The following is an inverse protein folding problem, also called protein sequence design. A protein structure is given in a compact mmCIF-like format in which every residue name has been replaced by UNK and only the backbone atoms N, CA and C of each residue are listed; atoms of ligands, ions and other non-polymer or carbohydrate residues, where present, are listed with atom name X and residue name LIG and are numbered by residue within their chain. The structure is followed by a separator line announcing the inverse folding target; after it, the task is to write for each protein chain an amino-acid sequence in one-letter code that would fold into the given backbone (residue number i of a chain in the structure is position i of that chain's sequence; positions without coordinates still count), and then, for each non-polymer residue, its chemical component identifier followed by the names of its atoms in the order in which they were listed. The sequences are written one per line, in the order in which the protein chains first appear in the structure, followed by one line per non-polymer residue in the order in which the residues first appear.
data_IF_548412349816
#
_entry.id   IF_548412349816
#
_cell.length_a   1.000
_cell.length_b   1.000
_cell.length_c   1.000
_cell.angle_alpha   90.00
_cell.angle_beta   90.00
_cell.angle_gamma   90.00
#
_symmetry.space_group_name_H-M   'P 1'
#
loop_
_entity.id
_entity.type
_entity.pdbx_description
1 polymer ?
#
# COMPACT_ATOMS: atom_id res chain seq x y z
N UNK A 1 1.34 5.97 3.62
CA UNK A 1 1.08 5.19 2.42
C UNK A 1 1.53 3.86 1.58
N UNK A 2 0.88 2.96 1.13
CA UNK A 2 1.22 1.93 0.35
C UNK A 2 0.98 1.56 -1.14
N UNK A 3 1.96 1.35 -1.74
CA UNK A 3 1.54 1.45 -3.20
C UNK A 3 1.89 0.26 -3.93
N UNK A 4 0.95 -1.12 -4.41
CA UNK A 4 2.01 -1.65 -5.26
C UNK A 4 2.41 -1.73 -6.39
N UNK A 5 3.32 -2.34 -6.49
CA UNK A 5 4.77 -1.98 -7.55
C UNK A 5 4.33 -2.34 -9.08
N UNK A 6 3.30 -2.91 -9.30
CA UNK A 6 2.81 -4.21 -10.40
C UNK A 6 1.73 -3.00 -10.92
N UNK A 7 0.68 -2.84 -10.32
CA UNK A 7 -0.86 -2.31 -10.67
C UNK A 7 -0.69 -0.84 -10.31
N UNK A 8 0.05 -0.45 -9.43
CA UNK A 8 0.07 1.43 -8.44
C UNK A 8 -1.25 1.19 -7.77
N UNK A 9 -2.13 -0.05 -6.83
CA UNK A 9 -2.90 0.06 -6.34
C UNK A 9 -2.60 0.84 -5.15
N UNK A 10 -3.39 2.27 -4.64
CA UNK A 10 -3.28 2.54 -3.31
C UNK A 10 -4.05 1.61 -2.17
N UNK A 11 -3.33 1.59 -1.16
CA UNK A 11 -3.48 1.09 0.47
C UNK A 11 -3.25 2.34 1.40
N UNK A 12 -4.54 3.33 1.41
CA UNK A 12 -4.10 4.31 2.61
C UNK A 12 -4.56 3.04 4.32
N UNK A 13 -3.72 3.35 4.85
CA UNK A 13 -4.19 2.57 6.54
C UNK A 13 -3.81 4.39 7.56
N UNK A 14 -5.22 4.41 7.78
CA UNK A 14 -5.21 5.29 9.17
C UNK A 14 -4.05 4.60 10.22
N UNK A 15 -3.86 4.99 11.00
CA UNK A 15 -2.80 4.94 12.12
C UNK A 15 -3.21 5.97 13.25
N UNK A 16 -4.04 4.82 14.33
CA UNK A 16 -4.24 5.84 15.61
C UNK A 16 -2.51 6.76 16.09
N UNK A 17 -1.73 5.63 16.46
CA UNK A 17 -0.61 6.44 16.72
C UNK A 17 0.50 5.66 15.29
N UNK A 18 1.94 6.49 15.82
CA UNK A 18 3.02 5.88 14.82
C UNK A 18 4.21 4.94 15.49
N UNK A 19 3.71 4.48 16.16
CA UNK A 19 4.57 3.97 17.39
C UNK A 19 4.96 2.07 16.18
N UNK A 20 6.06 1.47 16.85
CA UNK A 20 5.63 0.20 16.05
C UNK A 20 4.65 -0.79 15.98
N UNK A 21 4.10 -0.96 17.22
CA UNK A 21 3.45 -1.89 17.55
C UNK A 21 1.87 -1.41 16.67
N UNK A 22 1.30 -0.50 17.17
CA UNK A 22 0.18 0.58 15.80
C UNK A 22 0.77 0.30 14.40
N UNK A 23 1.83 0.64 13.83
CA UNK A 23 2.26 0.23 12.40
C UNK A 23 1.88 -1.46 12.31
N UNK A 24 3.04 -1.78 12.79
CA UNK A 24 2.63 -3.47 12.37
C UNK A 24 1.33 -3.96 12.68
N UNK A 25 0.43 -3.73 13.28
CA UNK A 25 -1.07 -4.45 13.28
C UNK A 25 -1.68 -3.67 12.43
N UNK A 26 -1.50 -2.12 12.29
CA UNK A 26 -2.60 -1.70 10.90
C UNK A 26 -1.64 -2.48 9.46
N UNK A 27 -0.73 -2.35 9.26
CA UNK A 27 -0.47 -3.00 7.98
C UNK A 27 -0.74 -4.78 7.98
N UNK A 28 -0.80 -5.70 8.88
CA UNK A 28 -0.82 -6.93 9.55
C UNK A 28 -2.66 -6.83 8.76
N UNK A 29 -3.25 -5.97 9.71
CA UNK A 29 -5.02 -5.95 9.10
C UNK A 29 -5.14 -5.34 7.59
N UNK A 30 -4.45 -4.74 7.30
CA UNK A 30 -4.24 -4.33 5.79
C UNK A 30 -4.17 -5.55 4.72
N UNK A 31 -3.51 -5.83 4.89
CA UNK A 31 -2.41 -7.34 3.92
C UNK A 31 -3.57 -8.32 4.16
N UNK A 32 -3.83 -8.65 5.12
CA UNK A 32 -5.05 -9.89 5.53
C UNK A 32 -5.91 -9.85 4.09
N UNK A 33 -6.65 -8.49 3.97
CA UNK A 33 -7.01 -8.70 3.29
C UNK A 33 -6.94 -8.85 1.82
N UNK A 34 -5.50 -8.80 1.60
CA UNK A 34 -5.48 -9.22 -0.05
C UNK A 34 -5.38 -10.69 -0.21
N UNK A 35 -5.64 -11.26 -0.95
CA UNK A 35 -4.93 -12.99 -1.59
C UNK A 35 -3.70 -13.26 -0.89
N UNK A 36 -3.76 -14.43 -0.13
CA UNK A 36 -2.21 -14.55 -0.06
C UNK A 36 -1.19 -14.86 -0.86
N UNK A 37 -1.69 -15.45 -2.24
CA UNK A 37 -0.95 -15.41 -3.15
C UNK A 37 -0.33 -13.99 -3.68
N UNK A 38 -0.89 -13.17 -3.56
CA UNK A 38 -0.28 -11.54 -3.74
C UNK A 38 0.37 -10.89 -2.43
N UNK A 39 0.18 -11.67 -1.46
CA UNK A 39 1.36 -10.75 -0.22
C UNK A 39 2.76 -11.19 -0.57
N UNK A 40 3.89 -10.77 -1.34
CA UNK A 40 4.93 -11.33 -1.77
C UNK A 40 5.84 -10.37 -0.96
N UNK A 41 6.12 -9.40 -1.30
CA UNK A 41 6.85 -8.35 -0.39
C UNK A 41 6.51 -7.24 -0.30
N UNK A 42 7.04 -6.65 0.77
CA UNK A 42 7.23 -4.84 1.31
C UNK A 42 8.67 -4.06 1.36
N UNK A 43 8.70 -3.24 0.60
CA UNK A 43 9.97 -2.66 0.89
C UNK A 43 9.54 -1.13 1.41
N UNK A 44 9.94 -0.53 2.67
CA UNK A 44 9.67 0.78 3.79
C UNK A 44 10.76 1.43 3.90
N UNK A 45 11.03 2.66 4.22
CA UNK A 45 12.35 2.83 5.13
C UNK A 45 12.44 2.58 6.10
N UNK A 46 13.50 2.93 6.84
CA UNK A 46 14.12 2.25 7.89
C UNK A 46 13.65 3.51 9.20
N UNK A 47 12.60 3.79 8.91
CA UNK A 47 11.96 4.18 10.09
C UNK A 47 11.81 3.31 11.47
N UNK A 48 11.95 4.04 13.12
CA UNK A 48 11.65 3.77 13.86
C UNK A 48 10.13 2.80 13.84
N UNK A 49 9.49 3.12 12.77
CA UNK A 49 8.02 2.69 13.02
C UNK A 49 7.88 1.15 12.72
N UNK A 50 8.91 0.92 11.55
CA UNK A 50 8.85 -0.75 11.39
C UNK A 50 9.81 -1.75 12.36
N UNK A 51 9.76 -0.83 13.35
CA UNK A 51 10.86 -1.74 14.24
C UNK A 51 10.16 -3.39 14.25
N UNK A 52 8.92 -3.36 14.57
CA UNK A 52 8.27 -4.65 14.80
C UNK A 52 7.95 -5.62 13.22
N UNK A 53 8.75 -5.44 12.48
CA UNK A 53 8.57 -5.50 11.30
C UNK A 53 8.73 -7.59 10.94
N UNK A 54 9.30 -8.35 12.08
CA UNK A 54 9.36 -9.67 11.74
C UNK A 54 8.12 -10.03 11.99
N UNK A 55 6.92 -9.48 13.29
CA UNK A 55 6.20 -9.83 13.21
C UNK A 55 4.98 -9.52 12.21
N UNK A 56 5.06 -8.29 11.47
CA UNK A 56 4.44 -8.34 10.21
C UNK A 56 4.83 -9.84 8.87
N UNK A 57 6.05 -10.04 9.27
CA UNK A 57 6.57 -10.98 8.66
C UNK A 57 5.84 -12.48 8.80
N UNK A 58 5.90 -12.54 9.98
CA UNK A 58 5.41 -13.44 10.37
C UNK A 58 3.69 -13.98 10.55
N UNK A 59 3.00 -12.54 10.74
CA UNK A 59 1.45 -12.76 9.98
C UNK A 59 0.80 -12.92 9.22
N UNK A 60 1.94 -12.88 7.92
CA UNK A 60 1.15 -12.35 6.74
C UNK A 60 2.02 -12.97 5.44
N UNK A 61 3.48 -13.83 6.23
CA UNK A 61 4.29 -14.09 5.05
C UNK A 61 5.30 -13.58 3.81
N UNK A 62 4.65 -12.51 4.34
CA UNK A 62 5.70 -11.30 3.40
C UNK A 62 6.82 -11.02 3.69
N UNK A 63 7.83 -10.93 3.13
CA UNK A 63 9.82 -10.69 3.29
C UNK A 63 9.36 -8.53 2.86
N UNK A 64 9.69 -8.63 4.51
CA UNK A 64 10.17 -6.96 4.52
C UNK A 64 11.72 -6.54 3.94
N UNK A 65 11.85 -5.49 2.78
CA UNK A 65 13.07 -4.88 3.10
C UNK A 65 13.03 -3.86 3.04
N UNK A 66 14.17 -3.28 3.65
CA UNK A 66 14.52 -1.66 3.53
C UNK A 66 15.16 -1.07 2.86
N UNK A 67 14.89 0.23 2.31
CA UNK A 67 15.32 1.20 1.74
C UNK A 67 17.20 1.30 2.07
N UNK A 68 17.98 1.88 1.02
CA UNK A 68 19.15 2.14 1.06
C UNK A 68 19.45 3.60 1.60
N UNK A 69 19.75 3.86 3.01
CA UNK A 69 19.82 5.68 3.09
C UNK A 69 20.91 6.05 2.02
N UNK A 70 19.42 7.15 2.03
CA UNK A 70 19.91 8.74 0.89
C UNK A 70 19.53 8.00 -0.58
N UNK A 71 18.75 7.42 -0.27
CA UNK A 71 18.13 6.53 -1.80
C UNK A 71 16.69 6.84 -2.22
N UNK A 72 16.42 8.00 -2.31
CA UNK A 72 14.80 8.28 -2.78
C UNK A 72 14.52 7.65 -4.02
N UNK A 73 14.86 7.25 -4.65
CA UNK A 73 14.62 6.72 -6.10
C UNK A 73 13.91 5.48 -6.06
N UNK A 74 14.43 4.67 -4.64
CA UNK A 74 13.86 3.38 -4.61
C UNK A 74 12.36 3.61 -4.09
N UNK A 75 12.01 4.97 -3.76
CA UNK A 75 10.43 5.48 -3.45
C UNK A 75 9.61 6.24 -4.42
N UNK A 76 10.16 6.46 -5.34
CA UNK A 76 9.80 7.57 -6.38
C UNK A 76 7.60 7.19 -6.84
N UNK A 77 7.49 5.78 -6.81
CA UNK A 77 6.31 5.76 -6.43
C UNK A 77 5.60 6.45 -5.94
N UNK A 78 5.80 6.14 -4.23
CA UNK A 78 5.21 6.57 -3.21
C UNK A 78 5.06 8.27 -2.94
N UNK A 79 6.32 8.87 -3.85
CA UNK A 79 6.31 10.15 -3.34
C UNK A 79 5.29 10.69 -4.57
N UNK A 80 5.36 9.95 -5.81
CA UNK A 80 4.18 10.40 -6.80
C UNK A 80 3.03 10.35 -6.11
N UNK A 81 2.59 9.01 -6.10
CA UNK A 81 1.24 8.79 -5.01
C UNK A 81 0.95 10.10 -3.72
N UNK A 82 1.76 10.34 -2.92
CA UNK A 82 1.74 10.88 -1.72
C UNK A 82 0.86 12.35 -2.53
N UNK A 83 1.83 13.05 -3.94
CA UNK A 83 1.31 13.96 -4.48
C UNK A 83 0.01 14.33 -4.57
N UNK A 84 -0.41 13.04 -5.61
CA UNK A 84 -1.97 12.54 -5.46
C UNK A 84 -3.05 12.88 -4.27
N UNK A 85 -2.48 12.58 -3.46
CA UNK A 85 -3.08 12.41 -1.88
C UNK A 85 -3.21 14.05 -1.50
N UNK A 86 -2.19 14.66 -1.50
CA UNK A 86 -2.36 16.28 -1.41
C UNK A 86 -3.47 16.86 -2.20
N UNK A 87 -3.52 16.49 -3.27
CA UNK A 87 -4.97 17.19 -3.96
C UNK A 87 -6.29 17.10 -2.94
N UNK A 88 -6.11 15.98 -2.36
CA UNK A 88 -7.39 15.50 -1.32
C UNK A 88 -7.24 16.30 -0.15
N UNK A 89 -5.92 16.30 0.12
CA UNK A 89 -5.49 16.43 1.90
C UNK A 89 -4.10 17.67 1.70
N UNK A 90 -4.85 18.82 1.91
CA UNK A 90 -3.56 19.62 1.84
C UNK A 90 -2.72 19.64 2.94
N UNK A 91 -1.56 20.23 2.78
CA UNK A 91 -0.42 19.68 3.83
C UNK A 91 -0.71 19.77 5.33
N UNK A 92 -1.54 20.48 5.71
CA UNK A 92 -1.76 21.17 6.98
C UNK A 92 -2.95 20.08 7.92
N UNK A 93 -3.35 19.28 7.26
CA UNK A 93 -4.87 18.81 7.22
C UNK A 93 -4.17 17.50 8.47
N UNK A 94 -4.69 17.41 9.10
CA UNK A 94 -5.10 17.17 10.58
C UNK A 94 -6.09 16.10 10.11
N UNK A 95 -4.87 14.39 9.85
CA UNK A 95 -5.31 13.61 9.80
C UNK A 95 -6.02 12.33 10.77
N UNK A 96 -6.15 12.74 12.34
CA UNK A 96 -6.70 12.63 13.19
C UNK A 96 -8.55 12.77 13.02
N UNK A 97 -8.64 14.16 12.68
CA UNK A 97 -10.63 14.65 11.96
C UNK A 97 -10.87 13.92 10.62
N UNK A 98 -9.87 13.15 9.99
CA UNK A 98 -10.69 12.68 8.57
C UNK A 98 -10.82 11.85 8.51
N UNK A 99 -12.37 11.24 8.57
CA UNK A 99 -13.25 10.39 8.87
C UNK A 99 -13.00 9.02 8.08
N UNK A 100 -12.96 7.70 8.34
CA UNK A 100 -12.70 6.35 7.63
C UNK A 100 -13.44 6.39 6.33
N UNK A 101 -14.54 7.10 5.82
CA UNK A 101 -15.33 7.32 4.77
C UNK A 101 -14.64 7.73 4.06
N UNK A 102 -14.11 9.27 4.25
CA UNK A 102 -13.39 10.33 3.51
C UNK A 102 -12.05 10.13 2.81
N UNK A 103 -11.12 8.47 3.91
CA UNK A 103 -10.08 7.95 3.23
C UNK A 103 -10.29 6.97 2.63
N UNK A 104 -11.67 6.27 2.44
CA UNK A 104 -11.95 5.19 1.79
C UNK A 104 -12.39 5.87 0.23
N UNK A 105 -12.98 6.83 0.08
CA UNK A 105 -13.62 7.59 -0.97
C UNK A 105 -12.18 8.13 -2.08
N UNK A 106 -10.91 8.34 -1.21
CA UNK A 106 -9.36 8.86 -1.53
C UNK A 106 -9.33 7.45 -2.34
N UNK A 107 -8.75 6.53 -1.32
CA UNK A 107 -8.44 5.76 -2.34
C UNK A 107 -9.23 5.02 -3.01
N UNK A 108 -10.37 5.01 -3.19
CA UNK A 108 -11.35 4.51 -4.20
C UNK A 108 -11.20 5.33 -5.90
N UNK A 109 -11.11 7.14 -5.64
CA UNK A 109 -10.63 7.83 -6.68
C UNK A 109 -9.37 7.76 -7.13
N UNK A 110 -8.30 7.24 -6.38
CA UNK A 110 -7.18 7.23 -6.48
C UNK A 110 -6.83 5.41 -7.65
N UNK A 111 -7.32 4.93 -7.02
CA UNK A 111 -7.91 3.22 -7.87
C UNK A 111 -8.60 3.27 -8.97
N UNK A 112 -9.33 4.11 -9.54
CA UNK A 112 -10.20 4.07 -10.51
C UNK A 112 -9.83 5.07 -11.22
N UNK A 113 -8.47 5.91 -10.90
CA UNK A 113 -7.85 7.40 -11.82
C UNK A 113 -6.88 5.66 -12.94
N UNK A 114 -7.22 5.84 -14.21
CA UNK A 114 -6.79 6.10 -15.49
C UNK A 114 -5.18 5.87 -15.44
N UNK A 115 -4.46 5.22 -15.26
CA UNK A 115 -2.68 5.36 -15.45
C UNK A 115 -1.87 5.07 -16.54
N UNK A 116 -1.35 5.91 -17.21
CA UNK A 116 -0.91 6.22 -18.77
C UNK A 116 0.29 4.65 -18.69
N UNK A 117 1.09 4.26 -17.24
CA UNK A 117 2.18 3.23 -17.00
C UNK A 117 1.19 2.13 -17.19
N UNK A 118 0.03 1.39 -17.27
CA UNK A 118 -1.11 0.87 -16.97
C UNK A 118 -1.79 0.03 -18.77
N UNK A 119 -0.92 1.21 -19.52
CA UNK A 119 -2.31 0.99 -20.50
C UNK A 119 -3.30 1.97 -20.52
N UNK A 120 -3.62 3.06 -19.58
CA UNK A 120 -4.46 3.67 -19.04
C UNK A 120 -5.96 2.91 -18.61
N UNK A 121 -5.39 1.45 -17.74
CA UNK A 121 -5.89 1.02 -17.35
C UNK A 121 -6.14 1.70 -16.06
N UNK A 122 -6.75 1.58 -14.91
CA UNK A 122 -6.71 2.01 -13.66
C UNK A 122 -6.59 0.87 -12.70
N UNK A 123 -5.66 1.24 -11.95
CA UNK A 123 -5.30 0.45 -10.61
C UNK A 123 -5.82 -0.61 -10.39
N UNK A 124 -6.96 -0.75 -9.68
CA UNK A 124 -8.24 -1.51 -9.82
C UNK A 124 -8.33 -2.54 -10.66
N UNK A 125 -8.47 -2.13 -11.83
CA UNK A 125 -8.88 -2.99 -12.77
C UNK A 125 -7.67 -4.37 -12.96
N UNK A 126 -6.57 -3.18 -13.01
CA UNK A 126 -5.10 -4.02 -13.42
C UNK A 126 -4.99 -5.28 -12.19
N UNK A 127 -4.91 -4.68 -10.58
CA UNK A 127 -5.04 -5.11 -9.78
C UNK A 127 -6.03 -6.59 -9.54
N UNK A 128 -7.30 -6.30 -9.90
CA UNK A 128 -8.05 -7.50 -10.50
C UNK A 128 -8.00 -8.65 -11.47
N UNK A 129 -6.99 -8.33 -12.39
CA UNK A 129 -6.72 -9.44 -13.49
C UNK A 129 -5.53 -10.00 -12.81
N UNK A 130 -4.86 -8.98 -11.74
CA UNK A 130 -3.62 -10.01 -11.48
C UNK A 130 -4.19 -10.91 -10.04
N UNK A 131 -5.12 -10.99 -9.65
CA UNK A 131 -6.10 -12.01 -8.99
C UNK A 131 -6.96 -13.04 -9.59
N UNK A 132 -7.38 -12.78 -10.21
CA UNK A 132 -8.05 -13.57 -12.05
C UNK A 132 -6.78 -14.66 -12.08
N UNK A 133 -6.13 -14.00 -12.76
CA UNK A 133 -4.81 -15.12 -13.16
C UNK A 133 -4.20 -15.93 -12.08
N UNK A 134 -3.78 -15.26 -10.73
CA UNK A 134 -2.87 -15.74 -9.43
C UNK A 134 -4.09 -17.03 -9.49
N UNK A 135 -5.56 -17.36 -9.17
CA UNK A 135 -6.61 -17.73 -9.28
C UNK A 135 -6.39 -18.82 -10.26
N UNK A 136 -6.53 -18.67 -11.76
CA UNK A 136 -6.61 -19.78 -12.45
C UNK A 136 -5.00 -20.46 -12.40
N UNK A 137 -4.26 -19.92 -12.13
CA UNK A 137 -2.94 -21.11 -12.03
C UNK A 137 -2.88 -21.39 -11.06
N UNK A 138 -3.87 -21.28 -9.86
CA UNK A 138 -3.41 -22.04 -8.94
C UNK A 138 -4.56 -23.30 -8.72
N UNK A 139 -5.46 -23.08 -10.18
CA UNK A 139 -6.65 -24.09 -9.80
C UNK A 139 -5.36 -24.74 -11.29
N UNK A 140 -4.68 -24.41 -11.68
CA UNK A 140 -3.96 -25.47 -13.09
C UNK A 140 -2.56 -26.13 -12.38
N UNK A 141 -2.68 -26.20 -11.11
CA UNK A 141 -1.74 -26.71 -10.46
C UNK A 141 -2.30 -28.03 -9.17
#
# INVERSE_FOLDING_TARGET
TLVERTTRLVLLVKLVKKDAASVAAALTRRFKQLPPTLRKTLTYDQGKEMARHAELTLATGMAVYFCDPHSPWQRGTNENTNDLIRDFFPKETDFATVSAQKLSFVQQALNERLRKPLGWKTPKNAFNQLINQAQLDALAS
#
